data_IF_699988044801
#
_entry.id   IF_699988044801
#
_cell.length_a   1.000
_cell.length_b   1.000
_cell.length_c   1.000
_cell.angle_alpha   90.00
_cell.angle_beta   90.00
_cell.angle_gamma   90.00
#
_symmetry.space_group_name_H-M   'P 1'
#
loop_
_entity.id
_entity.type
_entity.pdbx_description
1 polymer ?
#
# COMPACT_ATOMS: atom_id res chain seq x y z
N UNK A 1 14.88 1.31 -28.81
CA UNK A 1 14.42 0.52 -28.26
C UNK A 1 13.69 1.39 -26.83
N UNK A 2 11.97 1.68 -26.84
CA UNK A 2 11.72 2.46 -26.03
C UNK A 2 11.53 1.89 -24.86
N UNK A 3 12.46 2.49 -23.61
CA UNK A 3 12.72 1.55 -21.76
C UNK A 3 10.85 1.24 -21.89
N UNK A 4 10.74 0.15 -21.93
CA UNK A 4 9.28 -0.77 -21.22
C UNK A 4 9.34 -0.49 -19.89
N UNK A 5 8.51 0.74 -19.54
CA UNK A 5 8.31 1.54 -18.28
C UNK A 5 7.35 0.62 -17.68
N UNK A 6 7.71 0.09 -16.54
CA UNK A 6 5.94 -0.62 -15.91
C UNK A 6 5.14 0.29 -15.53
N UNK A 7 3.64 0.56 -15.58
CA UNK A 7 2.79 1.56 -15.10
C UNK A 7 2.55 1.29 -13.44
N UNK A 8 2.58 2.40 -12.96
CA UNK A 8 2.98 2.67 -11.43
C UNK A 8 1.67 3.42 -10.88
N UNK A 9 1.55 2.71 -9.89
CA UNK A 9 -0.33 3.21 -9.28
C UNK A 9 0.66 3.34 -7.95
N UNK A 10 0.34 4.82 -7.62
CA UNK A 10 0.61 5.05 -6.16
C UNK A 10 -0.60 5.43 -5.19
N UNK A 11 -0.20 4.79 -4.00
CA UNK A 11 -1.70 4.75 -2.88
C UNK A 11 -1.30 5.01 -1.60
N UNK A 12 -1.74 5.77 -1.36
CA UNK A 12 -1.68 6.58 0.37
C UNK A 12 -2.58 6.68 0.90
N UNK A 13 -3.30 6.40 2.77
CA UNK A 13 -3.78 7.09 3.35
C UNK A 13 -3.35 8.14 3.64
N UNK A 14 -3.83 9.73 3.73
CA UNK A 14 -3.87 10.71 4.19
C UNK A 14 -4.34 11.09 5.02
N UNK A 15 -4.37 12.34 5.96
CA UNK A 15 -5.50 13.20 6.99
C UNK A 15 -6.01 14.46 6.30
N UNK A 16 -6.36 15.21 6.64
CA UNK A 16 -7.27 15.83 5.81
C UNK A 16 -6.52 17.13 5.58
N UNK A 17 -5.47 17.42 6.59
CA UNK A 17 -4.31 18.32 6.69
C UNK A 17 -3.09 17.89 5.37
N UNK A 18 -3.42 16.35 4.86
CA UNK A 18 -2.46 16.21 4.26
C UNK A 18 -1.06 15.54 4.80
N UNK A 19 -1.36 15.14 5.73
CA UNK A 19 -0.48 14.59 6.40
C UNK A 19 0.01 12.54 6.57
N UNK A 20 0.97 11.66 6.31
CA UNK A 20 0.58 10.53 6.06
C UNK A 20 1.54 9.80 7.83
N UNK A 21 1.13 10.55 8.77
CA UNK A 21 1.91 9.94 9.74
C UNK A 21 1.40 10.97 10.60
N UNK A 22 1.56 11.38 12.17
CA UNK A 22 1.89 11.72 13.76
C UNK A 22 2.82 12.52 13.75
N UNK A 23 3.51 13.14 14.54
CA UNK A 23 4.66 13.40 15.03
C UNK A 23 5.08 12.31 15.42
N UNK A 24 4.72 11.70 16.27
CA UNK A 24 5.15 10.41 16.97
C UNK A 24 5.37 9.36 16.16
N UNK A 25 5.05 9.02 14.89
CA UNK A 25 5.18 8.30 13.91
C UNK A 25 3.86 7.59 13.95
N UNK A 26 2.89 7.65 14.33
CA UNK A 26 1.55 6.37 14.14
C UNK A 26 1.08 7.00 12.90
N UNK A 27 0.95 5.79 11.99
CA UNK A 27 0.35 6.10 10.42
C UNK A 27 -0.93 5.05 10.24
N UNK A 28 -1.32 5.11 11.35
CA UNK A 28 -2.82 4.04 11.40
C UNK A 28 -4.41 5.18 11.24
N UNK A 29 -4.33 5.69 9.25
CA UNK A 29 -4.87 6.61 9.30
C UNK A 29 -6.32 5.37 8.04
N UNK A 30 -5.65 4.30 7.76
CA UNK A 30 -7.01 3.80 7.27
C UNK A 30 -7.74 2.66 7.73
N UNK A 31 -8.97 3.04 7.45
CA UNK A 31 -10.05 2.29 7.99
C UNK A 31 -10.36 0.72 7.08
N UNK A 32 -10.96 0.16 7.64
CA UNK A 32 -10.88 -1.68 7.12
C UNK A 32 -11.73 -1.22 6.04
N UNK A 33 -12.46 -0.57 5.46
CA UNK A 33 -13.17 -0.21 3.15
C UNK A 33 -12.19 0.27 3.15
N UNK A 34 -11.35 0.86 3.69
CA UNK A 34 -10.07 0.96 2.76
C UNK A 34 -8.74 0.22 2.60
N UNK A 35 -8.28 -0.95 3.94
CA UNK A 35 -7.74 -1.86 3.45
C UNK A 35 -8.47 -2.92 2.60
N UNK A 36 -9.70 -3.41 2.26
CA UNK A 36 -10.51 -4.02 1.41
C UNK A 36 -10.04 -3.58 0.20
N UNK A 37 -10.08 -2.40 -0.41
CA UNK A 37 -9.53 -1.08 -1.30
C UNK A 37 -8.18 -1.68 -1.92
N UNK A 38 -7.21 -1.47 -0.70
CA UNK A 38 -5.90 -1.69 -1.14
C UNK A 38 -5.47 -2.81 -1.99
N UNK A 39 -6.37 -4.03 -0.79
CA UNK A 39 -6.00 -5.57 -1.14
C UNK A 39 -6.75 -6.07 -2.70
N UNK A 40 -7.66 -5.10 -2.92
CA UNK A 40 -8.20 -5.10 -4.26
C UNK A 40 -7.56 -4.86 -5.72
N UNK A 41 -6.81 -3.69 -5.25
CA UNK A 41 -5.73 -3.14 -5.69
C UNK A 41 -3.99 -3.99 -6.01
N UNK A 42 -3.80 -4.49 -4.76
CA UNK A 42 -2.36 -5.33 -4.49
C UNK A 42 -2.58 -6.83 -5.26
N UNK A 43 -3.81 -7.12 -5.62
CA UNK A 43 -4.26 -8.20 -6.45
C UNK A 43 -4.51 -8.29 -8.00
N UNK A 44 -4.13 -7.01 -8.61
CA UNK A 44 -4.29 -6.57 -9.92
C UNK A 44 -3.11 -6.10 -10.29
N UNK A 45 -2.04 -5.98 -9.41
CA UNK A 45 -0.93 -5.67 -9.86
C UNK A 45 0.30 -6.94 -9.44
N UNK A 46 1.52 -6.68 -10.62
CA UNK A 46 2.89 -7.77 -9.94
C UNK A 46 3.50 -7.87 -9.18
N UNK A 47 3.46 -6.31 -8.76
CA UNK A 47 4.62 -6.18 -7.68
C UNK A 47 4.07 -4.94 -6.68
N UNK A 48 4.70 -5.07 -5.30
CA UNK A 48 4.15 -4.24 -4.47
C UNK A 48 5.78 -3.27 -3.78
N UNK A 49 5.37 -2.24 -4.13
CA UNK A 49 7.21 -1.51 -3.67
C UNK A 49 6.85 -0.85 -2.71
N UNK A 50 7.73 -0.53 -1.64
CA UNK A 50 7.53 -0.15 -0.42
C UNK A 50 8.96 0.74 -0.33
N UNK A 51 9.05 1.59 1.06
CA UNK A 51 9.98 2.49 1.60
C UNK A 51 10.87 1.39 2.38
N UNK A 52 12.02 1.63 3.11
CA UNK A 52 13.38 1.00 3.78
C UNK A 52 12.49 1.07 5.38
N UNK A 53 12.01 2.39 5.64
CA UNK A 53 11.54 3.07 6.53
C UNK A 53 10.21 2.59 6.69
N UNK A 54 9.30 1.89 5.89
CA UNK A 54 7.71 1.68 5.53
C UNK A 54 8.26 -0.25 6.19
N UNK A 55 9.09 -0.68 6.01
CA UNK A 55 9.55 -2.44 6.66
C UNK A 55 9.66 -2.01 8.16
N UNK A 56 10.79 -1.32 8.52
CA UNK A 56 11.01 -0.68 9.86
C UNK A 56 10.03 -0.61 10.70
N UNK A 57 9.11 0.56 10.49
CA UNK A 57 8.51 1.00 11.26
C UNK A 57 7.30 0.09 11.34
N UNK A 58 6.56 -0.79 10.07
CA UNK A 58 4.98 -0.83 9.99
C UNK A 58 5.13 -2.48 9.87
N UNK A 59 6.49 -2.91 9.78
CA UNK A 59 6.10 -4.60 9.62
C UNK A 59 5.28 -5.27 8.86
N UNK A 60 5.46 -4.48 7.18
CA UNK A 60 4.15 -5.19 6.97
C UNK A 60 4.21 -6.21 6.07
N UNK A 61 3.10 -7.45 6.42
CA UNK A 61 3.27 -9.14 5.50
C UNK A 61 2.91 -8.69 3.90
N UNK A 62 2.82 -7.59 3.28
CA UNK A 62 2.69 -6.71 1.53
C UNK A 62 1.97 -8.14 1.34
N UNK A 63 1.09 -8.95 1.63
CA UNK A 63 -0.15 -9.85 1.26
C UNK A 63 -1.09 -9.47 0.89
N UNK A 64 -2.09 -10.23 -0.04
CA UNK A 64 -3.21 -10.20 -0.48
C UNK A 64 -4.36 -10.87 0.82
N UNK A 65 -5.02 -10.41 2.06
CA UNK A 65 -5.46 -11.13 2.73
C UNK A 65 -6.99 -10.80 2.18
N UNK A 66 -7.79 -9.81 2.00
CA UNK A 66 -9.47 -9.34 2.02
C UNK A 66 -9.49 -9.43 0.88
N UNK A 67 -9.32 -10.09 0.36
CA UNK A 67 -9.70 -10.53 -1.28
C UNK A 67 -8.89 -11.66 -1.89
N UNK A 68 -9.68 -12.08 -2.49
CA UNK A 68 -8.75 -13.27 -3.32
C UNK A 68 -7.73 -12.93 -4.20
N UNK A 69 -7.05 -13.57 -4.09
CA UNK A 69 -5.75 -13.12 -4.93
C UNK A 69 -5.54 -13.97 -6.48
N UNK A 70 -4.83 -13.49 -7.34
CA UNK A 70 -4.63 -14.42 -8.37
C UNK A 70 -3.44 -15.60 -8.09
N UNK A 71 -3.14 -15.89 -7.37
CA UNK A 71 -2.29 -17.17 -6.93
C UNK A 71 -2.65 -17.77 -5.34
N UNK A 72 -3.64 -19.22 -5.93
CA UNK A 72 -3.47 -19.88 -5.26
C UNK A 72 -3.14 -21.30 -5.36
#
# INVERSE_FOLDING_TARGET
MEKSRPHVILSAAISIDGKIASRSGDSKLSSQIDKVRLHKLRSKVDAILVGKNTVQRDDPLLTVRYTKGKTQ
#
